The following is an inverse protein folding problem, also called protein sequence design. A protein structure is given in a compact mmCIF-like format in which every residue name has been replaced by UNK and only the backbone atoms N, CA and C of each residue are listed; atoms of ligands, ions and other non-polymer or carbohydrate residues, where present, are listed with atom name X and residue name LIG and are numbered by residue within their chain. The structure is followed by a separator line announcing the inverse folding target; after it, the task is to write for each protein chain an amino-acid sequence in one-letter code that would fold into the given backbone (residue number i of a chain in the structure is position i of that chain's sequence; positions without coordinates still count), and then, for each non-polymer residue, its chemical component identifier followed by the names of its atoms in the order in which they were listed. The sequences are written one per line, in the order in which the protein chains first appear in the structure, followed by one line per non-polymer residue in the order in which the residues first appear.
data_IF_213103008730
#
_entry.id   IF_213103008730
#
_cell.length_a   1.000
_cell.length_b   1.000
_cell.length_c   1.000
_cell.angle_alpha   90.00
_cell.angle_beta   90.00
_cell.angle_gamma   90.00
#
_symmetry.space_group_name_H-M   'P 1'
#
loop_
_entity.id
_entity.type
_entity.pdbx_description
1 polymer ?
#
# COMPACT_ATOMS: atom_id res chain seq x y z
N UNK A 1 -5.53 -9.59 53.81
CA UNK A 1 -4.11 -8.80 52.11
C UNK A 1 -4.70 -9.78 51.43
N UNK A 2 -5.42 -9.02 50.49
CA UNK A 2 -6.42 -9.93 49.74
C UNK A 2 -5.08 -9.93 48.29
N UNK A 3 -4.58 -10.48 48.03
CA UNK A 3 -3.48 -11.10 46.59
C UNK A 3 -4.42 -10.34 45.42
N UNK A 4 -3.76 -9.41 45.01
CA UNK A 4 -3.89 -9.08 43.60
C UNK A 4 -3.57 -10.13 42.21
N UNK A 5 -4.47 -10.52 42.17
CA UNK A 5 -4.65 -11.74 40.81
C UNK A 5 -4.01 -11.03 39.65
N UNK A 6 -2.75 -11.06 39.23
CA UNK A 6 -2.30 -10.10 38.26
C UNK A 6 -2.19 -11.36 37.09
N UNK A 7 -3.76 -11.14 36.27
CA UNK A 7 -4.10 -11.04 34.81
C UNK A 7 -2.92 -11.51 33.82
N UNK A 8 -2.24 -11.86 33.03
CA UNK A 8 -1.29 -11.45 32.51
C UNK A 8 -1.87 -11.07 30.82
N UNK A 9 -1.02 -10.16 30.93
CA UNK A 9 -1.25 -8.78 29.56
C UNK A 9 -1.24 -9.96 28.57
N UNK A 10 -2.35 -9.97 27.54
CA UNK A 10 -2.08 -11.25 26.64
C UNK A 10 -1.10 -10.84 25.20
N UNK A 11 0.25 -10.83 24.81
CA UNK A 11 1.01 -10.35 24.20
C UNK A 11 0.52 -10.08 22.72
N UNK A 12 -0.06 -9.36 22.74
CA UNK A 12 -1.09 -8.53 21.33
C UNK A 12 -0.39 -8.31 20.75
N UNK A 13 0.64 -7.94 20.06
CA UNK A 13 1.89 -8.09 18.92
C UNK A 13 1.18 -8.00 17.38
N UNK A 14 1.32 -9.23 17.44
CA UNK A 14 0.73 -9.57 16.08
C UNK A 14 -1.11 -10.51 16.13
N UNK A 15 -0.48 -11.26 17.06
CA UNK A 15 -1.89 -11.61 17.40
C UNK A 15 -2.98 -11.30 16.89
N UNK A 16 -3.14 -10.01 16.60
CA UNK A 16 -4.58 -9.28 16.56
C UNK A 16 -4.72 -8.87 15.47
N UNK A 17 -3.44 -8.48 14.96
CA UNK A 17 -3.82 -8.19 13.58
C UNK A 17 -3.99 -9.14 12.33
N UNK A 18 -3.60 -10.38 12.82
CA UNK A 18 -3.74 -11.61 11.97
C UNK A 18 -5.40 -11.90 11.53
N UNK A 19 -6.19 -11.62 12.49
CA UNK A 19 -7.22 -11.75 11.96
C UNK A 19 -7.83 -10.41 10.89
N UNK A 20 -7.31 -9.61 10.92
CA UNK A 20 -7.30 -8.18 9.94
C UNK A 20 -7.02 -8.67 8.86
N UNK A 21 -5.65 -9.78 8.22
CA UNK A 21 -5.27 -9.89 7.00
C UNK A 21 -6.50 -10.71 6.34
N UNK A 22 -6.99 -11.38 7.20
CA UNK A 22 -8.49 -12.10 6.02
C UNK A 22 -9.61 -11.03 5.64
N UNK A 23 -9.33 -10.34 5.79
CA UNK A 23 -10.04 -9.10 5.00
C UNK A 23 -9.77 -8.30 3.61
N UNK A 24 -8.39 -8.79 3.83
CA UNK A 24 -7.84 -8.51 2.63
C UNK A 24 -7.37 -9.52 1.40
N UNK A 25 -7.79 -10.42 1.97
CA UNK A 25 -8.26 -12.34 1.29
C UNK A 25 -9.19 -11.77 0.06
N UNK A 26 -10.02 -11.22 -0.10
CA UNK A 26 -11.05 -11.05 -0.93
C UNK A 26 -10.44 -10.55 -2.06
N UNK A 27 -9.70 -9.35 -1.33
CA UNK A 27 -8.72 -8.16 -2.43
C UNK A 27 -7.54 -8.83 -3.55
N UNK A 28 -7.41 -9.95 -3.54
CA UNK A 28 -5.60 -10.46 -4.29
C UNK A 28 -5.83 -10.28 -5.57
N UNK A 29 -6.56 -9.85 -6.58
CA UNK A 29 -6.50 -9.38 -7.77
C UNK A 29 -5.91 -8.03 -7.71
N UNK A 30 -6.19 -7.08 -6.78
CA UNK A 30 -6.14 -6.01 -6.47
C UNK A 30 -4.63 -5.22 -6.03
N UNK A 31 -4.01 -6.40 -5.31
CA UNK A 31 -3.00 -6.76 -4.55
C UNK A 31 -2.29 -6.81 -5.72
N UNK A 32 -2.08 -8.23 -6.61
CA UNK A 32 -1.04 -8.35 -7.21
C UNK A 32 -1.06 -7.21 -8.58
N UNK A 33 -2.22 -6.80 -8.90
CA UNK A 33 -2.29 -5.55 -9.98
C UNK A 33 -1.27 -4.46 -9.12
N UNK A 34 -1.15 -4.37 -7.93
CA UNK A 34 -0.42 -3.05 -7.65
C UNK A 34 0.78 -3.82 -6.90
N UNK A 35 1.75 -4.93 -7.02
CA UNK A 35 2.56 -5.78 -6.80
C UNK A 35 3.07 -5.36 -8.40
N UNK A 36 2.41 -5.80 -9.41
CA UNK A 36 3.15 -5.80 -10.92
C UNK A 36 3.34 -4.12 -10.95
N UNK A 37 2.16 -3.36 -10.67
CA UNK A 37 3.08 -1.63 -10.51
C UNK A 37 4.21 -1.63 -10.30
N UNK A 38 3.90 -2.17 -9.13
CA UNK A 38 5.48 -1.89 -8.46
C UNK A 38 6.49 -2.49 -9.06
N UNK A 39 6.44 -3.76 -9.37
CA UNK A 39 7.95 -4.19 -9.66
C UNK A 39 7.77 -3.72 -11.30
N UNK A 40 7.18 -3.09 -12.06
CA UNK A 40 7.32 -2.45 -13.51
C UNK A 40 7.69 -0.57 -12.79
N UNK A 41 7.71 -0.26 -11.60
CA UNK A 41 7.86 0.89 -10.97
C UNK A 41 9.36 0.98 -10.87
N UNK A 42 9.34 0.11 -10.23
CA UNK A 42 10.94 -0.09 -9.84
C UNK A 42 12.24 -0.51 -10.85
N UNK A 43 11.73 -1.35 -12.57
CA UNK A 43 12.59 -1.37 -13.31
C UNK A 43 12.92 -0.06 -13.68
N UNK A 44 11.72 0.58 -14.08
CA UNK A 44 11.57 2.05 -14.76
C UNK A 44 12.71 3.00 -13.85
N UNK A 45 12.26 2.72 -12.61
CA UNK A 45 13.45 3.49 -11.38
C UNK A 45 15.11 3.16 -11.42
N UNK A 46 15.06 1.84 -11.73
CA UNK A 46 17.00 1.75 -12.13
C UNK A 46 17.45 1.55 -13.63
N UNK A 47 16.32 1.96 -14.33
CA UNK A 47 16.65 1.91 -15.73
C UNK A 47 16.86 3.70 -15.67
N UNK A 48 16.56 4.42 -14.46
CA UNK A 48 17.02 6.07 -14.94
C UNK A 48 18.25 6.32 -15.34
N UNK A 49 19.31 5.43 -14.72
CA UNK A 49 20.29 5.61 -14.46
C UNK A 49 21.52 5.10 -16.12
N UNK A 50 20.88 4.81 -16.47
CA UNK A 50 21.04 4.04 -17.72
C UNK A 50 20.69 5.50 -18.98
N UNK A 51 19.40 5.89 -18.75
CA UNK A 51 18.80 6.88 -19.45
C UNK A 51 19.52 8.31 -19.47
N UNK A 52 20.22 8.14 -17.82
CA UNK A 52 21.03 9.29 -18.02
C UNK A 52 22.19 8.88 -18.30
N UNK A 53 22.74 8.42 -18.61
CA UNK A 53 24.08 7.85 -19.01
C UNK A 53 23.83 7.95 -20.66
N UNK A 54 23.42 7.26 -21.02
CA UNK A 54 22.37 7.52 -22.84
C UNK A 54 22.52 9.14 -23.12
N UNK A 55 22.07 10.07 -22.74
CA UNK A 55 22.09 11.22 -22.58
C UNK A 55 23.09 12.14 -22.66
N UNK A 56 24.02 11.39 -21.69
CA UNK A 56 25.79 12.23 -21.27
C UNK A 56 26.15 11.26 -22.53
N UNK A 57 26.77 10.19 -22.69
CA UNK A 57 27.39 9.72 -23.90
C UNK A 57 27.25 10.21 -25.79
N UNK A 58 25.45 10.10 -26.15
CA UNK A 58 25.24 9.47 -27.44
C UNK A 58 24.78 11.22 -27.36
N UNK A 59 24.52 11.99 -25.91
CA UNK A 59 23.83 13.50 -26.84
C UNK A 59 25.21 14.57 -25.96
N UNK A 60 25.39 14.61 -25.59
CA UNK A 60 26.80 15.72 -25.21
C UNK A 60 28.06 15.18 -26.19
N UNK A 61 28.52 13.72 -25.54
CA UNK A 61 29.78 13.71 -26.20
C UNK A 61 29.90 13.42 -27.63
N UNK A 62 28.83 13.34 -28.33
CA UNK A 62 28.77 13.32 -29.86
C UNK A 62 28.80 14.10 -30.17
N UNK A 63 27.70 15.35 -29.57
CA UNK A 63 27.55 16.56 -30.28
C UNK A 63 26.76 16.73 -31.20
N UNK A 64 25.56 15.40 -31.09
CA UNK A 64 24.67 15.55 -32.47
C UNK A 64 23.01 15.60 -31.53
N UNK A 65 22.77 16.62 -32.26
CA UNK A 65 21.38 17.45 -31.88
C UNK A 65 20.33 16.66 -31.82
N UNK A 66 20.31 15.27 -32.93
CA UNK A 66 19.67 14.56 -33.28
C UNK A 66 19.65 13.51 -31.73
N UNK A 67 20.63 12.90 -31.57
CA UNK A 67 20.87 11.53 -30.68
C UNK A 67 20.76 12.75 -29.19
N UNK A 68 20.76 13.82 -28.88
CA UNK A 68 20.29 14.43 -27.60
C UNK A 68 19.20 14.56 -27.81
N UNK A 69 18.54 14.56 -28.97
CA UNK A 69 16.57 14.99 -28.45
C UNK A 69 16.12 13.47 -28.44
N UNK A 70 16.53 12.23 -29.10
CA UNK A 70 16.18 11.19 -28.80
C UNK A 70 16.56 10.91 -27.21
N UNK A 71 17.84 11.25 -27.07
CA UNK A 71 17.47 10.62 -25.43
C UNK A 71 17.00 10.81 -24.39
N UNK A 72 17.20 12.54 -24.50
CA UNK A 72 15.65 13.43 -23.80
C UNK A 72 14.20 12.63 -23.97
N UNK A 73 14.12 12.81 -25.34
CA UNK A 73 12.63 11.83 -25.59
C UNK A 73 12.20 10.59 -24.85
N UNK A 74 13.53 9.94 -24.47
CA UNK A 74 12.84 8.59 -24.16
C UNK A 74 13.25 9.06 -22.66
N UNK A 75 14.07 9.45 -22.20
CA UNK A 75 13.88 9.41 -20.42
C UNK A 75 12.39 10.60 -20.00
N UNK A 76 11.90 11.35 -21.10
CA UNK A 76 10.54 12.21 -20.78
C UNK A 76 9.60 10.70 -20.92
N UNK A 77 10.03 10.00 -21.54
CA UNK A 77 8.85 8.60 -21.96
C UNK A 77 8.96 7.77 -20.49
N UNK A 78 10.28 7.51 -19.71
CA UNK A 78 10.46 6.77 -18.95
C UNK A 78 9.88 7.63 -17.89
N UNK A 79 9.94 9.13 -17.53
CA UNK A 79 9.15 9.45 -16.24
C UNK A 79 7.84 9.78 -16.29
N UNK A 80 7.05 9.48 -17.95
CA UNK A 80 5.66 9.32 -17.76
C UNK A 80 5.11 7.52 -17.50
N UNK A 81 6.08 7.18 -17.85
CA UNK A 81 6.07 5.31 -17.04
C UNK A 81 5.93 5.51 -15.93
N UNK A 82 6.43 5.93 -15.34
CA UNK A 82 6.62 5.83 -13.62
C UNK A 82 6.00 6.65 -12.93
N UNK A 83 5.25 8.12 -13.39
CA UNK A 83 4.44 8.66 -13.14
C UNK A 83 3.18 7.99 -13.30
N UNK A 84 3.18 6.93 -14.18
CA UNK A 84 1.26 6.04 -14.61
C UNK A 84 1.54 5.04 -13.84
N UNK A 85 2.73 4.10 -13.82
CA UNK A 85 2.89 3.07 -12.49
C UNK A 85 2.65 3.42 -11.51
N UNK A 86 3.47 4.55 -10.99
CA UNK A 86 2.83 5.54 -9.34
C UNK A 86 1.73 5.21 -9.51
N UNK A 87 1.25 6.12 -10.27
CA UNK A 87 -0.57 6.59 -10.31
C UNK A 87 -1.45 5.20 -9.69
N UNK A 88 -1.32 4.11 -10.91
CA UNK A 88 -1.62 2.94 -10.58
C UNK A 88 -1.50 2.16 -9.47
N UNK A 89 -0.48 1.91 -8.75
CA UNK A 89 0.00 1.38 -7.74
C UNK A 89 -0.78 1.95 -6.24
N UNK A 90 -0.65 4.14 -6.55
CA UNK A 90 -1.47 4.21 -5.18
C UNK A 90 -2.97 4.37 -5.73
N UNK A 91 -3.84 4.58 -6.54
CA UNK A 91 -5.09 3.94 -6.89
C UNK A 91 -5.23 2.71 -6.29
N UNK A 92 -5.10 1.85 -6.53
CA UNK A 92 -5.06 0.67 -6.08
C UNK A 92 -5.29 0.16 -5.16
N UNK A 93 -3.61 0.69 -3.93
CA UNK A 93 -3.23 0.72 -2.82
C UNK A 93 -5.07 1.43 -1.87
N UNK A 94 -5.02 2.91 -2.43
CA UNK A 94 -6.13 3.44 -1.44
C UNK A 94 -7.49 3.01 -1.80
N UNK A 95 -7.63 2.56 -2.56
CA UNK A 95 -9.17 1.72 -3.42
C UNK A 95 -9.12 0.19 -2.13
N UNK A 96 -8.08 -0.66 -2.33
CA UNK A 96 -8.08 -1.76 -1.05
C UNK A 96 -8.17 -0.73 0.48
N UNK A 97 -7.19 -0.10 0.54
CA UNK A 97 -7.43 0.86 2.44
C UNK A 97 -9.29 1.19 2.09
N UNK A 98 -9.67 1.74 1.39
CA UNK A 98 -11.31 2.13 1.79
C UNK A 98 -12.03 0.84 1.54
N UNK A 99 -12.09 -0.34 0.61
CA UNK A 99 -12.63 -1.51 0.80
C UNK A 99 -12.63 -2.06 2.61
N UNK A 100 -11.05 -2.17 2.58
CA UNK A 100 -10.46 -3.16 3.91
C UNK A 100 -11.14 -2.36 5.34
N UNK A 101 -11.40 -0.80 5.38
CA UNK A 101 -11.71 0.12 6.63
C UNK A 101 -13.34 -0.09 6.34
N UNK A 102 -13.74 0.02 5.74
CA UNK A 102 -15.73 -0.35 5.29
C UNK A 102 -16.28 -1.45 5.67
N UNK A 103 -15.30 -2.84 5.57
CA UNK A 103 -15.29 -4.19 5.97
C UNK A 103 -15.60 -4.35 7.43
N UNK A 104 -14.08 -3.59 7.97
CA UNK A 104 -13.94 -3.33 9.34
C UNK A 104 -15.08 -3.04 9.99
N UNK A 105 -15.55 -2.00 9.40
CA UNK A 105 -16.37 -1.00 10.12
C UNK A 105 -17.96 -1.96 10.06
N UNK A 106 -18.27 -2.79 9.45
CA UNK A 106 -19.44 -3.58 9.11
C UNK A 106 -19.47 -4.74 10.25
N UNK A 107 -17.94 -5.17 10.71
CA UNK A 107 -17.86 -6.35 11.20
C UNK A 107 -17.99 -5.28 12.55
N UNK A 108 -17.13 -4.78 13.13
CA UNK A 108 -17.09 -4.11 14.37
C UNK A 108 -18.68 -3.94 15.16
N UNK A 109 -19.68 -3.49 14.15
CA UNK A 109 -20.72 -2.48 13.90
C UNK A 109 -21.47 -4.03 14.50
N UNK A 110 -21.58 -4.83 13.24
CA UNK A 110 -21.78 -5.38 13.81
C UNK A 110 -21.81 -6.89 15.40
N UNK A 111 -20.52 -6.72 15.68
CA UNK A 111 -20.35 -7.74 16.60
C UNK A 111 -20.78 -6.50 17.99
N UNK A 112 -20.73 -5.48 17.82
CA UNK A 112 -21.44 -3.76 19.35
C UNK A 112 -23.07 -4.57 19.04
N UNK A 113 -23.82 -4.32 17.95
CA UNK A 113 -24.90 -4.97 17.90
C UNK A 113 -25.38 -6.35 18.26
N UNK A 114 -24.69 -7.35 18.56
CA UNK A 114 -24.99 -8.44 19.08
C UNK A 114 -24.21 -8.79 20.24
N UNK A 115 -23.50 -7.73 20.99
CA UNK A 115 -22.63 -7.45 21.87
C UNK A 115 -24.45 -7.44 23.20
N UNK A 116 -24.83 -8.65 24.26
CA UNK A 116 -25.44 -8.89 24.88
C UNK A 116 -25.93 -7.50 25.65
N UNK A 117 -27.55 -7.16 25.82
CA UNK A 117 -27.89 -5.92 26.91
C UNK A 117 -27.48 -6.62 27.66
N UNK A 118 -26.90 -7.73 28.80
CA UNK A 118 -26.36 -7.37 29.83
C UNK A 118 -24.98 -6.28 30.34
N UNK A 119 -24.61 -5.92 28.83
CA UNK A 119 -23.40 -4.89 28.87
C UNK A 119 -23.54 -3.52 29.50
N UNK A 120 -24.82 -3.13 29.24
CA UNK A 120 -25.76 -1.98 29.72
C UNK A 120 -26.57 -2.17 31.24
N UNK A 121 -26.19 -3.22 31.48
CA UNK A 121 -26.75 -3.57 32.99
C UNK A 121 -25.57 -3.10 34.02
N UNK A 122 -24.18 -3.57 33.71
CA UNK A 122 -23.34 -3.75 34.26
C UNK A 122 -22.45 -2.02 34.16
N UNK A 123 -22.28 -1.06 32.86
CA UNK A 123 -21.80 0.05 33.09
C UNK A 123 -22.87 0.90 32.89
N UNK A 124 -23.60 1.40 33.88
CA UNK A 124 -24.30 2.72 33.80
C UNK A 124 -23.94 3.45 33.51
N UNK A 125 -24.60 4.37 32.82
CA UNK A 125 -24.47 5.86 31.72
C UNK A 125 -24.67 6.58 32.85
N UNK A 126 -24.49 6.95 34.36
CA UNK A 126 -24.82 8.18 35.14
C UNK A 126 -24.04 8.73 35.26
#
# INVERSE_FOLDING_TARGET
MRSVNQNPKPKAGLSVLLPLIGYVRPYKKAVAMALLALFFTAAVSLSIGQGVKMVIDQGFIARSKDALASSIGLLAIMIVLMSVGSFVRFYFMSWIGERAIADIRKAVFQRLIYLHPAYFEDNRSG
#
